data_IF_625998728962
#
_entry.id   IF_625998728962
#
_cell.length_a   1.000
_cell.length_b   1.000
_cell.length_c   1.000
_cell.angle_alpha   90.00
_cell.angle_beta   90.00
_cell.angle_gamma   90.00
#
_symmetry.space_group_name_H-M   'P 1'
#
loop_
_entity.id
_entity.type
_entity.pdbx_description
1 polymer ?
#
# COMPACT_ATOMS: atom_id res chain seq x y z
N UNK A 1 -6.98 -33.68 1.29
CA UNK A 1 -6.27 -33.37 1.92
C UNK A 1 -6.30 -32.01 1.74
N UNK A 2 -5.95 -31.97 3.26
CA UNK A 2 -6.46 -29.77 3.32
C UNK A 2 -5.64 -29.83 2.17
N UNK A 3 -6.14 -28.31 1.69
CA UNK A 3 -5.14 -27.65 0.84
C UNK A 3 -4.65 -26.55 1.19
N UNK A 4 -2.85 -26.52 0.81
CA UNK A 4 -2.29 -25.39 1.34
C UNK A 4 -2.39 -24.31 0.42
N UNK A 5 -3.03 -23.32 0.91
CA UNK A 5 -3.33 -22.01 0.93
C UNK A 5 -2.39 -20.56 1.06
N UNK A 6 -1.69 -20.09 -0.04
CA UNK A 6 -1.34 -18.29 0.47
C UNK A 6 -1.97 -17.34 0.31
N UNK A 7 -2.60 -16.66 1.34
CA UNK A 7 -3.44 -15.51 1.01
C UNK A 7 -2.66 -13.87 0.86
N UNK A 8 -2.81 -13.29 -0.33
CA UNK A 8 -2.25 -12.35 -0.05
C UNK A 8 -2.92 -11.43 -0.10
N UNK A 9 -2.50 -10.33 0.75
CA UNK A 9 -3.11 -8.72 1.01
C UNK A 9 -2.39 -7.75 0.32
N UNK A 10 -3.03 -6.80 -0.56
CA UNK A 10 -2.61 -5.35 -0.49
C UNK A 10 -2.91 -5.04 0.64
N UNK A 11 -2.15 -3.80 0.98
CA UNK A 11 -1.70 -2.80 2.26
C UNK A 11 -2.51 -1.97 1.83
N UNK A 12 -2.27 -0.91 0.94
CA UNK A 12 -3.49 0.56 1.32
C UNK A 12 -3.95 0.54 0.42
N UNK A 13 -5.48 0.65 0.79
CA UNK A 13 -6.62 0.81 0.38
C UNK A 13 -7.84 -0.76 1.05
N UNK A 14 -6.75 -1.32 1.12
CA UNK A 14 -7.54 -3.27 1.91
C UNK A 14 -6.85 -3.29 3.43
N UNK A 15 -5.84 -3.06 3.93
CA UNK A 15 -5.27 -3.46 5.03
C UNK A 15 -5.39 -2.01 6.18
N UNK A 16 -4.97 -1.20 5.38
CA UNK A 16 -4.84 -0.10 5.96
C UNK A 16 -5.25 1.25 5.27
N UNK A 17 -6.08 2.49 6.03
CA UNK A 17 -6.51 3.19 5.01
C UNK A 17 -6.39 4.31 5.61
N UNK A 18 -7.18 5.78 5.29
CA UNK A 18 -6.29 6.96 6.01
C UNK A 18 -8.25 7.38 6.50
N UNK A 19 -8.08 8.02 7.43
CA UNK A 19 -9.16 9.02 8.09
C UNK A 19 -9.50 10.21 7.50
N UNK A 20 -8.64 10.51 6.43
CA UNK A 20 -9.13 11.77 5.73
C UNK A 20 -8.50 11.28 4.32
N UNK A 21 -8.72 12.18 2.94
CA UNK A 21 -8.19 11.99 2.01
C UNK A 21 -6.62 12.37 2.03
N UNK A 22 -5.87 11.55 0.88
CA UNK A 22 -4.57 11.72 0.31
C UNK A 22 -4.00 13.23 0.58
N UNK A 23 -4.58 14.29 -0.56
CA UNK A 23 -4.38 15.16 -0.78
C UNK A 23 -4.13 16.07 0.43
N UNK A 24 -5.12 16.22 1.42
CA UNK A 24 -5.60 16.58 2.76
C UNK A 24 -4.05 16.18 3.69
N UNK A 25 -3.67 15.22 3.86
CA UNK A 25 -2.67 14.35 4.88
C UNK A 25 -1.14 15.56 3.85
N UNK A 26 -1.26 15.22 2.70
CA UNK A 26 0.06 16.13 1.80
C UNK A 26 -0.49 17.72 2.66
N UNK A 27 -1.29 18.26 1.94
CA UNK A 27 -1.37 19.59 2.01
C UNK A 27 -0.68 20.46 4.30
N UNK A 28 -1.10 19.05 4.68
CA UNK A 28 -0.74 19.36 6.34
C UNK A 28 0.37 19.46 6.46
N UNK A 29 0.96 18.22 5.75
CA UNK A 29 2.74 18.57 5.94
C UNK A 29 3.37 19.84 4.87
N UNK A 30 2.64 20.12 4.05
CA UNK A 30 3.32 21.21 3.38
C UNK A 30 3.23 22.25 4.09
N UNK A 31 1.90 22.24 4.56
CA UNK A 31 1.90 23.47 6.06
C UNK A 31 2.60 23.66 7.29
N UNK A 32 3.22 22.67 7.24
CA UNK A 32 4.41 22.88 8.33
C UNK A 32 5.72 23.48 7.83
N UNK A 33 5.87 23.73 6.71
CA UNK A 33 7.22 24.06 5.48
C UNK A 33 6.95 24.77 4.84
N UNK A 34 5.65 25.25 4.41
CA UNK A 34 5.66 26.24 3.55
C UNK A 34 4.53 27.70 4.11
N UNK A 35 4.48 28.87 3.53
CA UNK A 35 3.42 29.73 4.39
C UNK A 35 2.15 29.58 4.04
N UNK A 36 2.05 28.74 2.47
CA UNK A 36 0.64 28.98 2.20
C UNK A 36 0.79 27.34 0.85
N UNK A 37 -0.17 26.85 1.17
CA UNK A 37 -0.05 25.51 0.40
C UNK A 37 -1.65 25.88 -0.17
N UNK A 38 -1.46 25.27 -1.76
CA UNK A 38 -2.57 25.60 -2.24
C UNK A 38 -2.51 24.13 -3.54
N UNK A 39 -3.73 24.18 -4.37
CA UNK A 39 -3.62 23.27 -5.31
C UNK A 39 -2.80 22.92 -6.41
N UNK A 40 -1.90 24.21 -6.28
CA UNK A 40 -0.80 24.12 -7.69
C UNK A 40 0.04 23.40 -6.71
N UNK A 41 0.57 23.18 -5.29
CA UNK A 41 1.63 22.66 -4.90
C UNK A 41 1.65 21.55 -4.51
N UNK A 42 0.30 21.16 -4.67
CA UNK A 42 -0.25 19.44 -4.92
C UNK A 42 0.36 18.74 -5.94
N UNK A 43 -0.52 19.87 -6.75
CA UNK A 43 -0.33 19.47 -8.28
C UNK A 43 0.97 18.91 -8.86
N UNK A 44 2.39 19.91 -8.20
CA UNK A 44 3.15 19.84 -8.58
C UNK A 44 4.24 18.45 -7.99
N UNK A 45 3.50 18.63 -6.86
CA UNK A 45 4.22 17.25 -6.14
C UNK A 45 3.67 16.03 -6.68
N UNK A 46 2.17 15.73 -6.89
CA UNK A 46 1.18 14.23 -6.98
C UNK A 46 2.24 14.07 -8.68
N UNK A 47 2.08 15.20 -9.27
CA UNK A 47 2.87 14.91 -11.09
C UNK A 47 3.80 14.50 -11.24
N UNK A 48 5.17 14.94 -9.98
CA UNK A 48 6.44 14.68 -10.30
C UNK A 48 6.57 13.51 -9.35
N UNK A 49 5.64 13.37 -8.55
CA UNK A 49 6.01 12.14 -7.70
C UNK A 49 5.48 10.45 -8.54
N UNK A 50 3.86 10.61 -8.83
CA UNK A 50 3.75 9.75 -9.58
C UNK A 50 4.18 8.99 -11.05
N UNK A 51 4.70 10.36 -11.53
CA UNK A 51 5.74 9.86 -12.61
C UNK A 51 6.84 9.41 -12.64
N UNK A 52 7.63 9.62 -11.36
CA UNK A 52 9.08 8.69 -11.08
C UNK A 52 8.51 7.60 -9.95
N UNK A 53 6.78 6.94 -9.58
CA UNK A 53 6.19 5.82 -8.92
C UNK A 53 6.29 5.20 -9.96
N UNK A 54 5.81 5.73 -11.10
CA UNK A 54 4.95 4.25 -12.21
C UNK A 54 6.35 3.97 -12.79
N UNK A 55 7.67 5.14 -12.97
CA UNK A 55 8.83 4.90 -13.52
C UNK A 55 9.45 3.84 -13.06
N UNK A 56 9.57 3.72 -11.46
CA UNK A 56 10.42 3.31 -10.61
C UNK A 56 11.38 3.62 -10.04
N UNK A 57 11.23 4.97 -10.26
CA UNK A 57 12.69 5.49 -9.54
C UNK A 57 13.01 5.72 -8.34
N UNK A 58 14.76 5.73 -8.34
CA UNK A 58 14.70 5.51 -6.43
C UNK A 58 14.11 6.10 -5.39
N UNK A 59 13.85 7.29 -5.89
CA UNK A 59 12.89 7.98 -4.48
C UNK A 59 12.08 9.08 -5.41
N UNK A 60 11.08 8.61 -5.21
CA UNK A 60 9.64 9.31 -6.17
C UNK A 60 9.30 10.58 -5.04
N UNK A 61 9.26 10.32 -3.58
CA UNK A 61 8.80 11.32 -2.79
C UNK A 61 10.03 12.69 -2.88
N UNK A 62 11.29 12.19 -2.99
CA UNK A 62 11.94 13.14 -3.21
C UNK A 62 11.96 13.93 -4.74
N UNK A 63 11.47 13.17 -5.26
CA UNK A 63 11.02 13.90 -6.95
C UNK A 63 10.01 14.83 -6.72
N UNK A 64 9.13 14.22 -6.18
CA UNK A 64 7.77 15.20 -6.00
C UNK A 64 8.27 16.48 -5.08
N UNK A 65 8.81 16.56 -4.09
CA UNK A 65 9.31 17.32 -3.25
C UNK A 65 9.91 18.33 -3.67
N UNK A 66 11.12 17.97 -4.97
CA UNK A 66 11.60 18.79 -5.56
C UNK A 66 11.15 19.64 -6.83
N UNK A 67 10.06 18.95 -7.14
CA UNK A 67 9.04 19.49 -8.14
C UNK A 67 7.98 20.69 -6.96
N UNK A 68 7.89 20.41 -6.16
CA UNK A 68 7.27 21.49 -4.93
C UNK A 68 8.19 22.40 -5.14
N UNK A 69 9.49 22.36 -4.99
CA UNK A 69 10.50 23.48 -4.47
C UNK A 69 10.84 24.28 -5.65
N UNK A 70 10.96 23.54 -6.67
CA UNK A 70 10.49 24.61 -7.83
C UNK A 70 9.56 25.37 -8.10
N UNK A 71 8.21 25.09 -7.52
CA UNK A 71 7.51 26.01 -7.64
C UNK A 71 7.43 27.73 -7.12
N UNK A 72 7.00 28.39 -8.51
CA UNK A 72 7.58 29.53 -7.83
C UNK A 72 7.52 30.41 -6.77
N UNK A 73 6.37 30.21 -6.06
CA UNK A 73 5.73 30.43 -4.81
C UNK A 73 6.42 29.78 -3.73
N UNK A 74 7.49 28.89 -3.95
CA UNK A 74 8.14 28.43 -2.50
C UNK A 74 9.44 28.57 -3.03
N UNK A 75 10.08 29.05 -1.28
CA UNK A 75 11.30 29.45 -0.65
C UNK A 75 12.49 28.54 -1.59
N UNK A 76 13.42 29.04 -1.83
CA UNK A 76 13.97 27.89 -2.52
C UNK A 76 15.50 27.21 -1.30
N UNK A 77 14.98 27.39 -0.22
CA UNK A 77 16.11 26.77 0.74
C UNK A 77 14.79 25.45 1.51
N UNK A 78 13.64 25.06 0.86
CA UNK A 78 13.01 23.70 0.96
C UNK A 78 14.21 23.01 1.99
N UNK A 79 13.66 22.07 3.52
CA UNK A 79 14.23 21.28 3.41
C UNK A 79 14.07 19.48 2.72
N UNK A 80 14.41 18.98 1.59
CA UNK A 80 13.83 17.88 1.38
C UNK A 80 13.64 16.48 2.51
N UNK A 81 15.01 16.18 3.02
CA UNK A 81 14.66 15.88 3.73
C UNK A 81 13.51 15.48 4.64
N UNK A 82 13.36 17.21 5.44
CA UNK A 82 12.83 16.80 6.61
C UNK A 82 11.29 17.16 5.95
N UNK A 83 11.30 17.94 5.18
CA UNK A 83 9.86 17.66 4.12
C UNK A 83 8.98 15.83 3.92
N UNK A 84 9.99 15.42 3.56
CA UNK A 84 9.83 13.78 3.18
C UNK A 84 9.60 12.82 4.43
N UNK A 85 10.58 13.42 5.35
CA UNK A 85 9.86 12.51 6.70
C UNK A 85 8.64 13.44 7.25
N UNK A 86 8.15 14.37 6.93
CA UNK A 86 6.92 14.92 7.57
C UNK A 86 5.78 14.02 7.14
N UNK A 87 5.98 14.15 5.58
CA UNK A 87 4.90 13.69 4.24
C UNK A 87 4.57 12.12 5.54
N UNK A 88 5.70 11.41 5.40
CA UNK A 88 5.65 10.32 5.91
C UNK A 88 4.65 10.12 7.76
N UNK A 89 5.29 10.85 8.18
CA UNK A 89 4.91 11.00 9.58
C UNK A 89 3.18 11.83 9.68
N UNK A 90 2.73 12.36 8.85
CA UNK A 90 1.72 12.65 8.84
C UNK A 90 0.63 11.36 7.78
N UNK A 91 1.21 10.65 6.83
CA UNK A 91 0.71 9.40 6.02
C UNK A 91 0.42 8.38 7.40
N UNK A 92 1.19 8.16 8.51
CA UNK A 92 1.42 6.71 9.14
C UNK A 92 0.11 7.35 10.42
N UNK A 93 0.37 8.74 10.94
CA UNK A 93 -0.62 9.30 11.70
C UNK A 93 -2.13 9.49 11.36
N UNK A 94 -2.43 9.56 9.97
CA UNK A 94 -3.33 9.63 9.42
C UNK A 94 -4.12 8.23 9.10
N UNK A 95 -3.44 7.07 8.76
CA UNK A 95 -3.69 5.73 8.62
C UNK A 95 -3.83 5.25 10.32
N UNK A 96 -5.01 4.05 9.77
CA UNK A 96 -5.53 3.22 11.08
C UNK A 96 -5.85 1.42 9.49
N UNK A 97 -6.11 0.78 10.31
CA UNK A 97 -6.24 -0.60 10.24
C UNK A 97 -8.07 -1.25 10.93
N UNK A 98 -8.61 -1.57 10.23
CA UNK A 98 -10.24 -1.61 10.96
C UNK A 98 -9.89 -2.71 11.68
N UNK A 99 -10.58 -2.84 12.77
CA UNK A 99 -10.37 -3.77 14.10
C UNK A 99 -11.04 -5.24 13.14
N UNK A 100 -11.90 -5.45 12.03
CA UNK A 100 -12.38 -6.53 11.03
C UNK A 100 -11.55 -6.97 10.75
N UNK A 101 -10.17 -6.39 9.59
CA UNK A 101 -9.37 -7.10 9.17
C UNK A 101 -8.00 -7.58 10.13
N UNK A 102 -7.57 -6.49 11.40
CA UNK A 102 -7.29 -7.27 12.64
C UNK A 102 -7.65 -8.91 13.21
N UNK A 103 -9.18 -8.72 13.08
CA UNK A 103 -9.55 -10.06 13.43
C UNK A 103 -9.64 -11.24 12.24
N UNK A 104 -9.65 -11.05 11.22
CA UNK A 104 -9.45 -11.47 9.87
C UNK A 104 -7.92 -12.26 9.82
N UNK A 105 -6.86 -11.09 10.15
CA UNK A 105 -5.46 -11.59 9.88
C UNK A 105 -5.31 -12.65 11.21
N UNK A 106 -5.61 -12.27 11.94
CA UNK A 106 -5.65 -12.98 13.49
C UNK A 106 -5.83 -14.66 13.38
N UNK A 107 -7.48 -14.57 13.00
CA UNK A 107 -7.97 -16.35 12.68
C UNK A 107 -7.29 -16.63 11.62
N UNK A 108 -6.76 -15.87 10.37
CA UNK A 108 -6.48 -16.71 9.00
C UNK A 108 -4.76 -17.19 9.60
N UNK A 109 -4.08 -16.40 10.30
CA UNK A 109 -2.81 -17.14 10.89
C UNK A 109 -2.52 -17.98 11.77
N UNK A 110 -3.87 -18.35 12.49
CA UNK A 110 -3.89 -19.33 13.12
C UNK A 110 -4.33 -20.44 12.64
N UNK A 111 -4.27 -21.06 11.44
CA UNK A 111 -4.94 -22.04 10.32
C UNK A 111 -3.24 -22.66 9.75
N UNK A 112 -3.33 -23.49 10.15
CA UNK A 112 -2.12 -24.41 9.82
C UNK A 112 -1.95 -24.53 8.19
N UNK A 113 -3.28 -24.77 7.77
CA UNK A 113 -3.10 -24.46 5.93
C UNK A 113 -2.66 -23.37 5.22
N UNK A 114 -2.72 -22.16 6.12
CA UNK A 114 -2.53 -20.50 5.28
C UNK A 114 -1.61 -19.91 5.56
N UNK A 115 -0.77 -19.13 4.56
CA UNK A 115 0.18 -18.82 4.61
C UNK A 115 0.17 -16.94 4.48
N UNK A 116 0.18 -16.18 5.14
CA UNK A 116 -0.05 -15.13 4.88
C UNK A 116 0.95 -14.43 4.19
N UNK A 117 0.95 -13.36 3.23
CA UNK A 117 1.95 -12.85 2.40
C UNK A 117 1.00 -11.10 2.28
N UNK A 118 2.18 -9.96 2.29
CA UNK A 118 1.78 -8.58 1.61
C UNK A 118 2.13 -8.68 0.15
N UNK A 119 1.16 -8.22 -0.58
CA UNK A 119 1.56 -7.75 -2.42
C UNK A 119 1.05 -6.41 -2.50
N UNK A 120 2.32 -5.32 -2.30
CA UNK A 120 1.99 -3.87 -2.72
C UNK A 120 2.38 -3.47 -3.62
N UNK A 121 1.87 -2.30 -4.25
CA UNK A 121 2.73 -1.42 -5.05
C UNK A 121 3.19 -0.46 -3.88
N UNK A 122 4.23 0.30 -4.02
CA UNK A 122 4.85 1.11 -3.32
C UNK A 122 6.44 1.52 -3.01
N UNK A 123 6.85 1.99 -2.35
CA UNK A 123 8.39 2.28 -1.59
C UNK A 123 8.91 0.85 -0.91
N UNK A 124 9.72 0.12 -0.90
CA UNK A 124 10.12 -0.78 0.36
C UNK A 124 10.14 -0.33 1.39
N UNK A 125 11.22 0.15 1.61
CA UNK A 125 10.84 0.92 3.03
C UNK A 125 10.13 1.85 3.50
N UNK A 126 9.17 2.22 2.76
CA UNK A 126 8.18 3.04 3.33
C UNK A 126 6.75 2.23 3.66
N UNK A 127 6.53 1.08 2.96
CA UNK A 127 5.49 0.27 3.03
C UNK A 127 6.09 -0.78 4.66
N UNK A 128 7.25 -1.39 4.63
CA UNK A 128 7.54 -2.25 5.51
C UNK A 128 7.33 -1.29 6.89
N UNK A 129 7.85 -0.15 7.09
CA UNK A 129 7.74 0.54 7.98
C UNK A 129 5.77 0.96 8.16
N UNK A 130 5.02 1.03 7.25
CA UNK A 130 3.68 1.14 7.79
C UNK A 130 2.97 -0.09 8.58
N UNK A 131 3.81 -1.13 7.98
CA UNK A 131 3.27 -2.45 8.33
C UNK A 131 4.11 -2.85 10.39
N UNK A 132 4.76 -2.37 10.54
CA UNK A 132 5.39 -2.18 11.37
C UNK A 132 4.87 -1.04 12.43
N UNK A 133 4.19 0.37 12.15
CA UNK A 133 3.94 1.41 13.11
C UNK A 133 2.57 0.83 13.35
N UNK A 134 1.76 -0.37 12.50
CA UNK A 134 0.33 -0.84 12.68
C UNK A 134 0.75 -1.79 13.41
N UNK A 135 1.62 -2.69 13.69
CA UNK A 135 2.01 -4.11 14.45
C UNK A 135 1.19 -5.34 13.95
N UNK A 136 1.29 -5.30 11.92
CA UNK A 136 1.07 -5.92 10.93
C UNK A 136 1.92 -6.93 10.86
N UNK A 137 3.45 -6.79 10.94
CA UNK A 137 4.53 -7.32 10.50
C UNK A 137 4.81 -8.61 10.98
N UNK A 138 3.86 -9.35 11.74
CA UNK A 138 3.84 -10.04 12.78
C UNK A 138 3.19 -11.59 11.96
N UNK A 139 2.17 -11.07 11.31
CA UNK A 139 0.94 -12.01 11.00
C UNK A 139 1.29 -12.44 9.04
N UNK A 140 2.62 -12.08 8.96
CA UNK A 140 2.89 -12.14 7.61
C UNK A 140 3.96 -12.68 7.61
N UNK A 141 4.56 -13.74 6.52
CA UNK A 141 5.79 -15.12 6.27
C UNK A 141 6.33 -14.15 5.03
N UNK A 142 5.81 -13.17 4.18
CA UNK A 142 6.70 -12.12 3.04
C UNK A 142 5.59 -11.10 2.84
N UNK A 143 6.73 -10.37 3.09
CA UNK A 143 6.21 -9.08 1.99
C UNK A 143 6.97 -8.78 0.88
N UNK A 144 6.06 -8.63 0.05
CA UNK A 144 6.60 -8.14 -1.42
C UNK A 144 6.01 -6.93 -1.81
N UNK A 145 7.28 -6.21 -2.10
CA UNK A 145 6.68 -4.72 -2.88
C UNK A 145 7.11 -4.85 -4.03
N UNK A 146 6.57 -3.90 -4.96
CA UNK A 146 6.93 -3.43 -6.39
C UNK A 146 8.31 -3.02 -6.40
N UNK A 147 8.59 -1.95 -5.48
CA UNK A 147 10.21 -1.46 -5.98
C UNK A 147 11.27 -2.25 -5.63
N UNK A 148 10.94 -3.37 -5.04
CA UNK A 148 12.10 -4.22 -4.79
C UNK A 148 12.54 -5.51 -5.64
N UNK A 149 11.13 -5.78 -6.30
CA UNK A 149 10.76 -6.90 -7.63
C UNK A 149 11.25 -6.15 -8.65
N UNK A 150 10.92 -4.84 -8.89
CA UNK A 150 11.51 -4.15 -10.28
C UNK A 150 10.26 -4.01 -11.18
N UNK A 151 8.84 -4.05 -10.50
CA UNK A 151 7.46 -4.11 -11.72
C UNK A 151 6.22 -4.01 -10.19
N UNK A 152 5.35 -3.41 -11.04
CA UNK A 152 3.95 -2.86 -10.31
C UNK A 152 3.33 -4.61 -10.54
N UNK A 153 2.34 -4.44 -9.70
CA UNK A 153 1.22 -5.69 -9.63
C UNK A 153 0.46 -6.14 -10.92
N UNK A 154 0.48 -4.71 -11.25
CA UNK A 154 0.34 -4.68 -13.15
C UNK A 154 1.14 -5.36 -14.02
N UNK A 155 2.17 -5.04 -13.87
CA UNK A 155 3.31 -6.21 -14.99
C UNK A 155 3.19 -7.90 -14.33
N UNK A 156 2.87 -7.82 -12.91
CA UNK A 156 3.11 -9.57 -12.70
C UNK A 156 4.33 -9.71 -11.87
N UNK A 157 5.12 -8.90 -11.60
CA UNK A 157 6.04 -8.90 -11.05
C UNK A 157 6.45 -9.44 -9.23
N UNK A 158 5.32 -8.93 -8.68
CA UNK A 158 5.11 -9.67 -7.46
C UNK A 158 4.45 -10.79 -7.39
N UNK A 159 3.61 -10.90 -7.95
CA UNK A 159 3.19 -12.49 -8.05
C UNK A 159 3.97 -13.31 -8.40
N UNK A 160 5.20 -12.95 -9.21
CA UNK A 160 6.02 -14.25 -9.60
C UNK A 160 6.98 -14.28 -8.60
N UNK A 161 7.51 -13.02 -7.68
CA UNK A 161 7.72 -12.94 -6.55
C UNK A 161 7.23 -13.92 -5.50
N UNK A 162 5.88 -13.77 -4.74
CA UNK A 162 5.67 -14.63 -4.36
C UNK A 162 5.47 -16.50 -4.87
N UNK A 163 5.48 -16.96 -5.89
CA UNK A 163 5.44 -18.24 -6.35
C UNK A 163 6.81 -18.17 -5.83
N UNK A 164 7.89 -17.72 -6.06
CA UNK A 164 9.14 -18.22 -5.78
C UNK A 164 9.78 -18.25 -4.37
N UNK A 165 9.19 -17.67 -3.50
CA UNK A 165 9.47 -17.67 -2.27
C UNK A 165 8.42 -18.61 -1.33
N UNK A 166 6.96 -18.86 -1.64
CA UNK A 166 6.05 -19.48 -1.03
C UNK A 166 5.26 -20.73 -1.99
N UNK A 167 5.42 -22.12 -1.48
CA UNK A 167 5.07 -23.16 -2.09
C UNK A 167 3.53 -23.04 -1.36
N UNK A 168 2.43 -23.35 -2.27
CA UNK A 168 1.00 -23.57 -2.05
C UNK A 168 0.57 -24.36 -3.28
N UNK A 169 -0.59 -24.89 -2.91
CA UNK A 169 -1.63 -25.14 -4.03
C UNK A 169 -2.65 -24.52 -4.34
N UNK A 170 -3.30 -23.64 -3.70
CA UNK A 170 -3.79 -22.02 -4.27
C UNK A 170 -3.52 -20.74 -3.80
N UNK A 171 -3.32 -19.67 -4.61
CA UNK A 171 -3.19 -19.07 -3.98
C UNK A 171 -4.09 -17.60 -4.24
N UNK A 172 -4.39 -16.91 -3.30
CA UNK A 172 -5.31 -16.06 -3.13
C UNK A 172 -4.69 -14.54 -3.63
N UNK A 173 -5.25 -13.14 -3.94
CA UNK A 173 -5.09 -12.20 -3.57
C UNK A 173 -6.40 -11.38 -3.60
N UNK A 174 -6.27 -10.48 -1.99
CA UNK A 174 -7.20 -9.57 -1.60
C UNK A 174 -6.57 -8.17 -1.82
N UNK A 175 -7.63 -7.53 -2.31
CA UNK A 175 -6.87 -5.81 -2.77
C UNK A 175 -8.22 -4.97 -3.59
N UNK A 176 -8.49 -4.03 -3.74
CA UNK A 176 -8.87 -3.12 -3.33
C UNK A 176 -9.14 -2.44 -5.22
N UNK A 177 -7.77 -2.64 -5.56
CA UNK A 177 -7.51 -1.83 -7.12
C UNK A 177 -8.19 -3.16 -7.89
N UNK A 178 -8.81 -2.55 -8.90
CA UNK A 178 -9.51 -3.48 -9.66
C UNK A 178 -8.02 -3.79 -10.90
N UNK A 179 -7.67 -3.32 -11.30
CA UNK A 179 -6.30 -3.42 -12.49
C UNK A 179 -5.52 -4.44 -11.47
N UNK A 180 -4.46 -3.61 -11.00
CA UNK A 180 -3.71 -4.29 -10.15
C UNK A 180 -3.83 -5.78 -9.05
N UNK A 181 -4.81 -5.80 -8.28
CA UNK A 181 -5.30 -7.34 -7.40
C UNK A 181 -6.21 -7.96 -7.94
N UNK A 182 -6.87 -7.22 -9.33
CA UNK A 182 -7.80 -8.66 -9.36
C UNK A 182 -7.70 -9.17 -11.21
N UNK A 183 -7.65 -7.88 -11.99
CA UNK A 183 -7.13 -8.22 -12.98
C UNK A 183 -5.46 -8.77 -13.38
N UNK A 184 -5.02 -8.58 -12.70
CA UNK A 184 -3.10 -8.41 -12.22
C UNK A 184 -2.81 -9.93 -11.70
N UNK A 185 -3.68 -10.41 -10.79
CA UNK A 185 -3.94 -11.42 -9.96
C UNK A 185 -4.64 -12.33 -11.40
N UNK A 186 -5.71 -12.18 -11.62
CA UNK A 186 -6.39 -13.23 -12.27
C UNK A 186 -5.09 -13.52 -13.87
N UNK A 187 -4.76 -12.71 -13.92
CA UNK A 187 -3.51 -12.81 -15.50
C UNK A 187 -2.00 -13.65 -14.61
N UNK A 188 -2.12 -13.21 -13.35
CA UNK A 188 -0.63 -14.25 -12.74
C UNK A 188 -1.25 -15.70 -12.21
N UNK A 189 -2.70 -15.96 -12.08
CA UNK A 189 -3.81 -17.02 -12.14
C UNK A 189 -3.44 -17.84 -10.41
N UNK A 190 -3.92 -16.20 -9.98
CA UNK A 190 -4.25 -16.17 -8.32
C UNK A 190 -5.99 -15.84 -8.30
N UNK A 191 -6.39 -16.31 -7.61
CA UNK A 191 -7.92 -16.20 -7.09
C UNK A 191 -7.83 -14.84 -6.47
N UNK A 192 -8.35 -13.64 -7.44
CA UNK A 192 -9.12 -12.03 -6.64
C UNK A 192 -10.25 -12.79 -5.96
N UNK A 193 -9.82 -11.68 -5.07
CA UNK A 193 -10.80 -11.59 -4.09
C UNK A 193 -11.03 -9.90 -3.89
N UNK A 194 -12.14 -9.26 -4.85
CA UNK A 194 -12.05 -7.45 -4.94
C UNK A 194 -12.59 -6.99 -3.27
N UNK A 195 -11.97 -6.54 -2.75
CA UNK A 195 -12.47 -5.51 -1.48
C UNK A 195 -12.77 -4.35 -1.83
N UNK A 196 -14.46 -4.10 -2.10
CA UNK A 196 -15.42 -3.02 -2.10
C UNK A 196 -15.48 -2.14 -0.69
N UNK A 197 -14.70 -0.98 -0.27
CA UNK A 197 -15.08 -0.48 0.72
C UNK A 197 -16.97 0.10 0.57
N UNK A 198 -17.77 -0.87 0.66
CA UNK A 198 -19.36 0.04 0.00
C UNK A 198 -19.67 -0.43 1.50
N UNK A 199 -20.53 0.34 2.46
CA UNK A 199 -21.30 0.56 3.63
C UNK A 199 -22.59 -0.42 3.35
N UNK A 200 -22.78 -0.23 1.96
CA UNK A 200 -24.32 -1.37 1.95
C UNK A 200 -23.91 -3.00 1.76
N UNK A 201 -22.58 -3.48 1.96
CA UNK A 201 -22.16 -4.75 1.81
C UNK A 201 -21.74 -5.80 2.45
N UNK A 202 -21.76 -6.65 2.90
CA UNK A 202 -21.07 -7.47 3.72
C UNK A 202 -19.51 -7.56 3.99
N UNK A 203 -19.58 -6.62 4.96
CA UNK A 203 -17.49 -6.36 5.08
C UNK A 203 -16.98 -7.66 5.15
N UNK A 204 -16.21 -7.00 4.09
CA UNK A 204 -15.68 -8.38 3.64
C UNK A 204 -14.39 -9.26 4.34
N UNK A 205 -13.60 -8.97 5.46
CA UNK A 205 -13.21 -9.38 6.45
C UNK A 205 -14.11 -10.26 7.09
N UNK A 206 -14.88 -9.88 7.33
CA UNK A 206 -16.45 -10.97 8.32
C UNK A 206 -16.92 -11.84 7.33
N UNK A 207 -16.59 -11.85 6.21
CA UNK A 207 -17.31 -12.74 5.29
C UNK A 207 -16.08 -13.53 5.00
N UNK A 208 -14.99 -13.20 5.28
CA UNK A 208 -13.63 -14.17 5.07
C UNK A 208 -13.55 -15.14 6.48
N UNK A 209 -13.72 -14.82 7.18
CA UNK A 209 -13.79 -14.94 8.47
C UNK A 209 -14.80 -16.42 8.33
N UNK A 210 -16.29 -16.06 8.20
CA UNK A 210 -17.42 -17.02 8.11
C UNK A 210 -17.11 -17.91 7.04
N UNK A 211 -16.32 -17.75 6.06
CA UNK A 211 -16.34 -19.29 5.06
C UNK A 211 -14.65 -20.14 5.56
N UNK A 212 -14.34 -19.79 6.27
CA UNK A 212 -13.25 -20.69 7.42
C UNK A 212 -14.05 -21.55 8.20
#
# INVERSE_FOLDING_TARGET
>A
MATDTVVCFDLDGTLVHFDRAYDRILAEAFDQHLSVTDDGHLDAYDEAFFAAFDALEADPYDTGVAALADHPDVEPELDHDELVATIREAEYAASFVPDAARACLAELAADDHTTLAVVTDGVGDWQRAKLDHHGLTEYFDEVIVSYDVGGHKTDGAPYDEIRDRLDADEYVMVGDDYESDVEGARAAGFVPIHYENDDDGPELFATLRAMM
#
